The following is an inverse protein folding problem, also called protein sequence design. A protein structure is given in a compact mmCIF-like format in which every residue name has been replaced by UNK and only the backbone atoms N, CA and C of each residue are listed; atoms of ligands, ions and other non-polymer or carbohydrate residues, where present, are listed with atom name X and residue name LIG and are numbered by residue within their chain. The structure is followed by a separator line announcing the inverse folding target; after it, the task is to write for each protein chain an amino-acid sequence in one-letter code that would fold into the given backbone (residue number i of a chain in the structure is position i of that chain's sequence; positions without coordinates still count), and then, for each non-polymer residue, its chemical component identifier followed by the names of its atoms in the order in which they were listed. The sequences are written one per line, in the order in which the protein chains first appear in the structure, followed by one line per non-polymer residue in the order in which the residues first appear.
data_IF_270873006441
#
_entry.id   IF_270873006441
#
_cell.length_a   1.000
_cell.length_b   1.000
_cell.length_c   1.000
_cell.angle_alpha   90.00
_cell.angle_beta   90.00
_cell.angle_gamma   90.00
#
_symmetry.space_group_name_H-M   'P 1'
#
loop_
_entity.id
_entity.type
_entity.pdbx_description
1 polymer ?
#
# COMPACT_ATOMS: atom_id res chain seq x y z
N UNK A 1 -8.20 30.88 -27.23
CA UNK A 1 -9.48 29.43 -27.73
C UNK A 1 -9.08 28.70 -26.60
N UNK A 2 -10.65 28.81 -25.79
CA UNK A 2 -10.47 27.73 -24.48
C UNK A 2 -10.08 26.39 -24.71
N UNK A 3 -8.90 25.69 -24.15
CA UNK A 3 -9.34 24.15 -24.33
C UNK A 3 -8.95 23.28 -22.86
N UNK A 4 -10.53 23.77 -22.28
CA UNK A 4 -11.12 23.86 -20.96
C UNK A 4 -11.73 22.39 -20.89
N UNK A 5 -11.52 21.05 -19.97
CA UNK A 5 -12.70 19.87 -20.26
C UNK A 5 -12.57 19.09 -20.90
N UNK A 6 -11.50 18.22 -21.11
CA UNK A 6 -11.90 16.94 -20.83
C UNK A 6 -11.76 15.78 -19.13
N UNK A 7 -12.49 16.37 -18.54
CA UNK A 7 -12.10 15.73 -17.18
C UNK A 7 -12.94 14.23 -17.49
N UNK A 8 -11.98 13.06 -18.36
CA UNK A 8 -12.15 11.59 -17.94
C UNK A 8 -12.24 11.63 -16.51
N UNK A 9 -13.25 11.46 -15.88
CA UNK A 9 -13.82 10.83 -14.66
C UNK A 9 -13.09 9.78 -14.78
N UNK A 10 -11.64 9.25 -13.98
CA UNK A 10 -10.94 7.81 -13.61
C UNK A 10 -11.46 7.59 -12.62
N UNK A 11 -12.47 6.28 -12.70
CA UNK A 11 -13.43 5.75 -11.76
C UNK A 11 -12.54 5.04 -10.62
N UNK A 12 -11.46 5.57 -10.00
CA UNK A 12 -10.51 5.34 -9.31
C UNK A 12 -11.67 4.37 -7.63
N UNK A 13 -11.74 3.36 -8.00
CA UNK A 13 -12.65 2.48 -6.87
C UNK A 13 -10.88 2.10 -6.20
N UNK A 14 -11.19 2.55 -5.34
CA UNK A 14 -10.37 2.07 -4.37
C UNK A 14 -11.02 1.62 -3.24
N UNK A 15 -11.30 0.25 -2.69
CA UNK A 15 -11.89 -0.79 -2.28
C UNK A 15 -10.82 -0.36 -1.14
N UNK A 16 -10.68 0.65 -0.45
CA UNK A 16 -10.39 -0.02 1.12
C UNK A 16 -11.14 -0.24 2.07
N UNK A 17 -11.26 -1.75 2.20
CA UNK A 17 -11.62 -2.45 2.87
C UNK A 17 -11.44 -1.84 4.84
N UNK A 18 -11.20 -0.84 4.96
CA UNK A 18 -10.56 -0.32 5.99
C UNK A 18 -12.00 0.43 7.04
N UNK A 19 -13.48 -0.25 7.01
CA UNK A 19 -14.35 0.59 7.67
C UNK A 19 -14.87 -0.54 9.17
N UNK A 20 -14.12 0.11 9.84
CA UNK A 20 -14.53 -0.04 11.45
C UNK A 20 -15.21 -0.97 11.45
N UNK A 21 -14.52 -2.18 11.92
CA UNK A 21 -14.91 -3.44 12.60
C UNK A 21 -13.43 -3.25 13.33
N UNK A 22 -13.06 -3.55 14.57
CA UNK A 22 -12.15 -3.62 15.75
C UNK A 22 -11.67 -5.27 15.31
N UNK A 23 -10.65 -5.16 14.50
CA UNK A 23 -10.43 -7.09 13.88
C UNK A 23 -9.39 -7.23 15.08
N UNK A 24 -9.65 -7.73 16.07
CA UNK A 24 -8.91 -8.27 16.80
C UNK A 24 -7.68 -9.17 15.94
N UNK A 25 -6.73 -9.59 16.50
CA UNK A 25 -6.20 -10.75 15.89
C UNK A 25 -6.86 -11.81 16.86
N UNK A 26 -6.66 -13.04 15.78
CA UNK A 26 -7.69 -14.01 15.62
C UNK A 26 -6.71 -15.37 15.84
N UNK A 27 -5.80 -15.40 15.09
CA UNK A 27 -4.53 -16.21 15.17
C UNK A 27 -3.18 -15.99 14.85
N UNK A 28 -2.43 -16.93 14.70
CA UNK A 28 -0.97 -16.15 14.86
C UNK A 28 -0.35 -17.41 13.72
N UNK A 29 0.32 -16.86 12.90
CA UNK A 29 1.06 -17.29 11.36
C UNK A 29 2.56 -17.30 11.46
N UNK A 30 3.29 -18.24 11.02
CA UNK A 30 4.80 -17.98 11.34
C UNK A 30 5.02 -17.85 9.43
N UNK A 31 5.40 -16.94 9.12
CA UNK A 31 6.05 -16.63 7.99
C UNK A 31 7.86 -16.82 7.62
N UNK A 32 8.72 -16.94 6.54
CA UNK A 32 9.69 -16.94 6.58
C UNK A 32 9.83 -15.50 5.84
N UNK A 33 10.74 -14.81 6.40
CA UNK A 33 11.32 -13.42 5.84
C UNK A 33 12.58 -13.07 5.74
N UNK A 34 13.26 -12.19 5.49
CA UNK A 34 14.51 -12.26 5.22
C UNK A 34 15.42 -12.66 4.80
N UNK A 35 15.13 -13.73 3.62
CA UNK A 35 15.98 -14.31 3.26
C UNK A 35 16.15 -16.03 4.25
N UNK A 36 15.04 -16.34 4.68
CA UNK A 36 14.27 -17.68 5.57
C UNK A 36 14.54 -17.13 6.72
N UNK A 37 14.36 -16.22 7.57
CA UNK A 37 14.38 -16.07 9.05
C UNK A 37 13.04 -16.14 8.79
N UNK A 38 12.60 -16.86 10.09
CA UNK A 38 11.16 -16.98 10.52
C UNK A 38 10.26 -16.06 11.67
N UNK A 39 9.22 -15.38 11.07
CA UNK A 39 8.94 -14.40 11.33
C UNK A 39 7.78 -14.99 12.13
N UNK A 40 6.55 -14.13 13.44
CA UNK A 40 5.62 -14.88 13.72
C UNK A 40 4.41 -13.19 13.80
N UNK A 41 3.04 -13.37 13.01
CA UNK A 41 2.40 -12.52 12.28
C UNK A 41 1.06 -12.88 13.45
N UNK A 42 0.50 -12.13 13.93
CA UNK A 42 -1.06 -11.98 14.86
C UNK A 42 -1.73 -11.64 13.01
N UNK A 43 -2.58 -12.26 12.68
CA UNK A 43 -3.63 -12.13 11.82
C UNK A 43 -5.16 -11.77 12.15
N UNK A 44 -5.64 -10.85 11.44
CA UNK A 44 -6.91 -10.65 11.35
C UNK A 44 -7.73 -11.28 10.21
N UNK A 45 -9.24 -11.56 11.03
CA UNK A 45 -9.77 -12.33 9.54
C UNK A 45 -9.95 -11.75 8.13
N UNK A 46 -9.43 -10.28 7.94
CA UNK A 46 -9.70 -9.48 6.89
C UNK A 46 -8.86 -8.21 6.75
N UNK A 47 -8.14 -7.99 5.50
CA UNK A 47 -7.48 -6.48 5.32
C UNK A 47 -6.44 -6.62 6.14
N UNK A 48 -5.48 -5.28 5.87
CA UNK A 48 -4.28 -5.14 6.62
C UNK A 48 -4.06 -4.81 8.40
N UNK A 49 -3.24 -5.65 8.63
CA UNK A 49 -2.55 -5.00 10.12
C UNK A 49 -2.13 -3.50 10.00
N UNK A 50 -2.37 -2.63 10.79
CA UNK A 50 -1.09 -1.57 10.60
C UNK A 50 -0.40 -1.91 11.60
N UNK A 51 0.85 -1.44 10.90
CA UNK A 51 2.62 -1.86 11.21
C UNK A 51 3.14 -0.55 11.57
N UNK A 52 3.69 -0.15 12.41
CA UNK A 52 4.15 1.01 13.11
C UNK A 52 5.95 0.56 14.34
N UNK A 53 6.46 1.11 14.21
CA UNK A 53 7.70 1.19 14.85
C UNK A 53 7.73 2.54 15.85
N UNK A 54 6.83 3.30 15.98
CA UNK A 54 6.99 5.09 16.40
C UNK A 54 7.20 6.13 15.65
N UNK A 55 7.99 5.39 14.57
CA UNK A 55 8.59 6.93 14.20
C UNK A 55 7.41 6.96 12.45
N UNK A 56 7.18 5.62 11.89
CA UNK A 56 6.43 5.76 11.07
C UNK A 56 4.99 4.65 11.30
N UNK A 57 3.86 4.89 10.76
CA UNK A 57 2.95 4.27 11.08
C UNK A 57 1.65 3.83 9.26
N UNK A 58 1.92 2.94 9.20
CA UNK A 58 1.27 2.31 8.30
C UNK A 58 -0.33 2.17 8.44
N UNK A 59 -1.06 3.14 7.73
CA UNK A 59 -2.34 3.18 7.72
C UNK A 59 -3.17 2.51 6.55
N UNK A 60 -2.52 2.16 5.48
CA UNK A 60 -2.97 1.33 4.32
C UNK A 60 -2.16 0.69 3.46
N UNK A 61 -2.30 -0.42 3.19
CA UNK A 61 -1.61 -1.45 2.04
C UNK A 61 -2.77 -2.45 1.81
N UNK A 62 -3.54 -2.08 0.36
CA UNK A 62 -4.76 -2.97 -0.47
C UNK A 62 -4.06 -2.88 -2.29
N UNK A 63 -4.95 -3.37 -2.40
CA UNK A 63 -5.44 -3.79 -3.66
C UNK A 63 -6.44 -2.76 -4.25
N UNK A 64 -5.97 -2.18 -5.34
CA UNK A 64 -6.59 -0.92 -6.24
C UNK A 64 -6.58 -1.76 -7.58
N UNK A 65 -8.27 -1.31 -8.00
CA UNK A 65 -8.22 -1.68 -9.61
C UNK A 65 -9.05 -0.87 -9.99
N UNK A 66 -8.56 -0.76 -11.06
CA UNK A 66 -9.12 0.57 -12.28
C UNK A 66 -8.77 0.35 -13.75
N UNK A 67 -9.55 1.03 -14.35
CA UNK A 67 -9.53 0.82 -15.95
C UNK A 67 -8.00 1.72 -15.92
N UNK A 68 -7.47 1.22 -16.96
CA UNK A 68 -5.99 2.04 -17.80
C UNK A 68 -6.29 2.93 -18.93
N UNK A 69 -5.42 3.88 -19.31
CA UNK A 69 -5.88 4.50 -20.65
C UNK A 69 -6.53 4.30 -21.73
N UNK A 70 -5.75 2.55 -21.69
CA UNK A 70 -6.11 2.07 -22.67
C UNK A 70 -7.36 1.17 -22.69
N UNK A 71 -8.30 1.24 -21.92
CA UNK A 71 -9.32 0.62 -21.40
C UNK A 71 -9.25 -0.51 -20.92
N UNK A 72 -8.21 -0.94 -20.78
CA UNK A 72 -8.22 -2.07 -20.15
C UNK A 72 -8.19 -2.01 -18.35
N UNK A 73 -8.85 -3.02 -18.23
CA UNK A 73 -8.73 -3.04 -16.79
C UNK A 73 -7.52 -4.01 -15.74
N UNK A 74 -7.11 -2.94 -14.73
CA UNK A 74 -5.52 -3.33 -13.98
C UNK A 74 -5.67 -2.83 -12.45
N UNK A 75 -4.70 -3.81 -12.05
CA UNK A 75 -4.58 -4.21 -10.54
C UNK A 75 -3.21 -3.03 -10.42
N UNK A 76 -3.13 -2.48 -9.06
CA UNK A 76 -1.86 -2.16 -8.57
C UNK A 76 -2.49 -2.00 -6.96
N UNK A 77 -0.90 -2.40 -6.23
CA UNK A 77 -0.82 -2.15 -4.66
C UNK A 77 -0.77 -0.42 -4.43
N UNK A 78 -1.79 -0.26 -3.61
CA UNK A 78 -2.19 1.02 -2.86
C UNK A 78 -1.27 0.84 -1.35
N UNK A 79 -0.85 2.10 -0.95
CA UNK A 79 0.36 2.21 0.21
C UNK A 79 0.39 3.37 0.58
N UNK A 80 -0.38 3.68 2.06
CA UNK A 80 0.08 4.90 2.45
C UNK A 80 0.23 4.75 4.11
N UNK A 81 1.06 5.31 4.38
CA UNK A 81 1.99 5.75 5.79
C UNK A 81 1.99 7.20 6.45
N UNK A 82 2.30 7.20 7.71
CA UNK A 82 2.41 8.08 8.32
C UNK A 82 3.34 8.74 8.74
N UNK A 83 3.94 9.66 8.55
CA UNK A 83 5.57 9.76 9.06
C UNK A 83 5.67 11.01 10.41
N UNK A 84 5.64 10.27 11.19
CA UNK A 84 5.52 10.76 12.64
C UNK A 84 6.77 11.49 13.29
N UNK A 85 7.95 11.11 13.22
CA UNK A 85 9.32 11.30 13.70
C UNK A 85 10.04 11.76 12.80
N UNK A 86 10.72 11.21 11.65
CA UNK A 86 11.91 11.21 11.03
C UNK A 86 11.12 11.11 9.22
N UNK A 87 11.47 12.47 8.71
CA UNK A 87 11.12 12.59 6.87
C UNK A 87 11.91 11.04 6.02
N UNK A 88 11.17 10.46 5.30
CA UNK A 88 11.73 9.36 4.18
C UNK A 88 12.61 10.10 3.38
N UNK A 89 13.31 9.57 3.20
CA UNK A 89 14.14 9.50 1.89
C UNK A 89 14.29 8.43 0.54
N UNK A 90 13.84 7.49 1.24
CA UNK A 90 13.35 6.42 0.46
C UNK A 90 12.63 5.10 1.35
N UNK A 91 11.27 5.08 0.19
CA UNK A 91 10.57 3.77 0.71
C UNK A 91 10.62 2.75 -0.43
N UNK A 92 10.67 1.43 -0.08
CA UNK A 92 10.68 0.51 -0.80
C UNK A 92 9.43 -0.49 -0.16
N UNK A 93 8.39 -0.99 -0.88
CA UNK A 93 7.94 -2.06 -0.46
C UNK A 93 7.70 -3.58 -0.96
N UNK A 94 7.71 -4.62 -0.62
CA UNK A 94 7.66 -5.94 -1.19
C UNK A 94 6.77 -6.79 -1.08
N UNK A 95 6.00 -7.53 -1.53
CA UNK A 95 5.61 -8.82 -1.19
C UNK A 95 6.50 -10.08 -0.74
N UNK A 96 6.57 -10.57 0.50
CA UNK A 96 6.94 -11.74 1.09
C UNK A 96 6.60 -12.84 0.48
N UNK A 97 7.21 -13.58 -0.37
CA UNK A 97 7.16 -14.73 -1.52
C UNK A 97 7.16 -16.08 -0.49
N UNK A 98 6.53 -17.63 -0.57
CA UNK A 98 6.69 -18.33 0.67
C UNK A 98 7.97 -18.98 0.36
N UNK A 99 8.73 -18.78 -0.15
CA UNK A 99 10.38 -18.94 -0.43
C UNK A 99 11.31 -17.92 0.35
N UNK A 100 10.48 -16.85 1.22
CA UNK A 100 11.28 -15.67 2.01
C UNK A 100 12.07 -14.74 1.58
N UNK A 101 11.98 -14.75 -0.22
CA UNK A 101 12.49 -13.82 -0.91
C UNK A 101 11.12 -12.95 -0.81
N UNK A 102 11.92 -11.50 -1.33
CA UNK A 102 10.84 -9.98 -1.51
C UNK A 102 10.34 -9.88 -2.81
N UNK A 103 9.72 -9.79 -3.17
CA UNK A 103 9.51 -8.94 -4.49
C UNK A 103 8.94 -7.67 -4.52
N UNK A 104 9.72 -6.73 -5.09
CA UNK A 104 9.86 -5.39 -4.96
C UNK A 104 7.66 -5.10 -5.86
N UNK A 105 7.06 -4.27 -5.20
CA UNK A 105 6.53 -4.36 -5.45
C UNK A 105 6.10 -2.45 -6.08
N UNK A 106 6.62 -1.46 -5.04
CA UNK A 106 6.63 -0.30 -5.02
C UNK A 106 8.40 -0.18 -4.06
N UNK A 107 8.93 0.99 -5.60
CA UNK A 107 10.33 0.75 -5.06
C UNK A 107 10.19 2.96 -5.51
N UNK A 108 9.77 3.35 -4.82
CA UNK A 108 9.83 5.01 -4.72
C UNK A 108 11.52 5.20 -5.26
N UNK A 109 11.43 5.78 -6.35
CA UNK A 109 12.53 6.82 -6.70
C UNK A 109 12.50 8.30 -6.74
N UNK A 110 11.03 9.22 -6.53
CA UNK A 110 10.18 9.60 -6.52
C UNK A 110 10.59 10.71 -5.44
N UNK A 111 11.46 10.94 -4.91
CA UNK A 111 11.67 12.60 -4.18
C UNK A 111 11.85 13.68 -4.86
N UNK A 112 10.71 14.29 -4.93
CA UNK A 112 10.93 15.69 -5.20
C UNK A 112 9.85 16.40 -5.44
N UNK A 113 8.51 16.19 -6.52
CA UNK A 113 8.27 17.24 -7.04
C UNK A 113 6.41 17.62 -6.46
N UNK A 114 6.06 16.99 -5.62
CA UNK A 114 4.93 16.72 -5.57
C UNK A 114 4.51 16.31 -3.78
N UNK A 115 5.52 16.60 -3.42
CA UNK A 115 5.76 16.88 -1.44
C UNK A 115 4.70 18.19 -1.66
N UNK A 116 3.37 17.78 -0.58
CA UNK A 116 3.14 18.86 0.41
C UNK A 116 4.60 19.67 0.79
N UNK A 117 5.15 20.67 0.15
CA UNK A 117 6.13 21.41 0.28
C UNK A 117 5.49 21.98 1.45
N UNK A 118 5.03 21.92 2.87
CA UNK A 118 4.52 22.42 4.09
C UNK A 118 6.22 23.34 4.21
N UNK A 119 6.19 24.70 3.83
CA UNK A 119 7.60 25.00 4.40
C UNK A 119 6.69 26.04 5.51
N UNK A 120 7.01 25.74 7.14
CA UNK A 120 6.79 26.98 7.87
C UNK A 120 8.04 27.86 7.78
N UNK A 121 7.51 29.32 8.30
CA UNK A 121 8.19 30.53 7.98
C UNK A 121 8.44 30.18 9.63
N UNK A 122 9.44 30.62 10.03
CA UNK A 122 9.94 30.84 11.64
C UNK A 122 9.72 32.33 12.24
N UNK A 123 9.38 32.64 12.88
CA UNK A 123 9.55 34.12 13.06
C UNK A 123 10.19 35.08 13.13
N UNK A 124 11.79 34.13 12.88
CA UNK A 124 13.10 34.81 12.26
C UNK A 124 13.44 34.99 11.00
N UNK A 125 12.18 34.62 10.42
CA UNK A 125 11.94 34.72 8.56
C UNK A 125 12.73 33.61 8.08
N UNK A 126 13.10 32.72 8.65
CA UNK A 126 13.86 31.33 8.33
C UNK A 126 12.74 30.17 7.74
N UNK A 127 13.40 29.63 6.68
CA UNK A 127 12.08 28.73 6.25
C UNK A 127 12.62 26.87 7.07
N UNK A 128 11.72 26.25 7.79
CA UNK A 128 11.66 25.20 8.14
C UNK A 128 10.92 24.26 7.01
N UNK A 129 11.68 23.13 6.88
CA UNK A 129 10.98 21.77 6.05
C UNK A 129 10.16 21.21 7.15
N UNK A 130 8.63 21.16 6.61
CA UNK A 130 8.03 20.32 7.53
C UNK A 130 7.69 18.94 7.06
N UNK A 131 8.20 18.10 7.53
CA UNK A 131 7.91 16.51 7.61
C UNK A 131 6.77 16.49 7.27
N UNK A 132 6.77 15.69 5.60
CA UNK A 132 5.51 15.32 5.07
C UNK A 132 5.02 14.30 6.06
N UNK A 133 4.06 14.93 6.62
CA UNK A 133 2.70 14.15 7.57
C UNK A 133 2.37 12.29 7.03
N UNK A 134 1.91 12.69 5.65
CA UNK A 134 1.39 11.27 4.90
C UNK A 134 1.96 10.93 3.72
N UNK A 135 2.42 9.68 3.35
CA UNK A 135 3.26 9.07 2.26
C UNK A 135 1.97 8.34 1.42
N UNK A 136 1.95 8.61 0.04
CA UNK A 136 1.22 7.82 -0.68
C UNK A 136 1.71 7.54 -1.79
N UNK A 137 1.84 5.63 -1.97
CA UNK A 137 2.56 5.73 -3.13
C UNK A 137 1.30 4.03 -4.01
N UNK A 138 1.31 3.97 -5.27
CA UNK A 138 0.93 3.23 -6.02
C UNK A 138 1.78 2.34 -6.63
N UNK A 139 1.50 1.17 -6.77
CA UNK A 139 2.82 0.30 -7.97
C UNK A 139 2.28 0.69 -9.29
N UNK A 140 3.11 0.29 -10.14
CA UNK A 140 2.52 0.05 -11.64
C UNK A 140 1.74 -1.00 -11.68
N UNK A 141 0.41 -0.38 -12.55
CA UNK A 141 -0.15 -1.15 -12.93
C UNK A 141 -0.18 -2.39 -13.42
N UNK A 142 -0.32 -3.79 -13.51
CA UNK A 142 -0.53 -5.02 -13.63
C UNK A 142 -1.92 -5.19 -14.35
N UNK A 143 -1.61 -6.22 -15.56
CA UNK A 143 -3.03 -7.11 -16.00
C UNK A 143 -3.59 -7.90 -15.11
N UNK A 144 -4.74 -8.29 -15.39
CA UNK A 144 -5.53 -8.89 -13.94
C UNK A 144 -5.57 -10.51 -14.69
N UNK A 145 -4.79 -10.71 -15.36
CA UNK A 145 -4.36 -12.38 -15.46
C UNK A 145 -2.98 -12.44 -14.54
N UNK A 146 -2.55 -11.54 -13.52
CA UNK A 146 -1.27 -11.87 -12.75
C UNK A 146 -2.26 -11.89 -11.29
N UNK A 147 -3.38 -11.56 -11.41
CA UNK A 147 -4.09 -11.66 -9.82
C UNK A 147 -4.96 -13.16 -9.71
N UNK A 148 -4.34 -14.63 -10.36
CA UNK A 148 -4.86 -15.14 -10.51
C UNK A 148 -5.67 -15.80 -9.16
N UNK A 149 -4.73 -15.44 -7.78
CA UNK A 149 -5.49 -15.64 -6.43
C UNK A 149 -6.74 -14.88 -6.53
N UNK A 150 -7.22 -13.73 -6.93
CA UNK A 150 -8.45 -13.10 -7.12
C UNK A 150 -9.69 -14.47 -7.50
N UNK A 151 -8.93 -14.51 -8.50
CA UNK A 151 -10.41 -15.78 -9.33
C UNK A 151 -10.63 -17.31 -8.19
N UNK A 152 -9.85 -17.40 -7.26
CA UNK A 152 -10.34 -18.09 -5.97
C UNK A 152 -10.66 -17.83 -5.16
N UNK A 153 -12.07 -17.51 -4.99
CA UNK A 153 -13.20 -16.66 -4.21
C UNK A 153 -13.51 -17.37 -2.95
N UNK A 154 -13.32 -18.88 -3.36
CA UNK A 154 -13.95 -19.86 -1.43
C UNK A 154 -12.76 -19.73 -0.91
N UNK A 155 -11.75 -19.29 -1.63
CA UNK A 155 -9.80 -19.84 -0.62
C UNK A 155 -9.51 -18.10 0.43
N UNK A 156 -9.21 -17.75 1.29
CA UNK A 156 -8.51 -16.97 1.60
C UNK A 156 -7.41 -16.63 0.42
N UNK A 157 -6.86 -15.51 0.57
CA UNK A 157 -4.94 -15.49 0.39
C UNK A 157 -4.38 -14.61 1.57
N UNK A 158 -3.26 -14.64 1.89
CA UNK A 158 -2.55 -14.12 2.50
C UNK A 158 -1.36 -13.13 2.52
N UNK A 159 -0.88 -12.21 2.45
CA UNK A 159 0.41 -11.55 2.27
C UNK A 159 0.81 -11.49 3.29
N UNK A 160 2.76 -11.26 3.30
CA UNK A 160 3.21 -10.27 3.92
C UNK A 160 3.73 -9.50 3.36
N UNK A 161 3.80 -8.07 3.42
CA UNK A 161 4.80 -7.26 2.87
C UNK A 161 6.00 -6.83 3.67
N UNK A 162 6.61 -6.07 3.21
CA UNK A 162 8.16 -5.71 3.73
C UNK A 162 7.80 -4.55 3.78
N UNK A 163 8.17 -3.43 4.39
CA UNK A 163 8.15 -2.31 4.37
C UNK A 163 9.72 -1.61 4.72
N UNK A 164 10.35 -1.31 3.72
CA UNK A 164 12.08 -0.80 3.88
C UNK A 164 11.97 0.92 4.10
N UNK A 165 12.18 1.60 4.76
CA UNK A 165 12.28 3.16 5.06
C UNK A 165 13.47 3.30 5.07
N UNK A 166 14.09 4.29 4.11
CA UNK A 166 15.54 4.87 4.42
C UNK A 166 15.08 6.57 5.11
N UNK A 167 15.10 6.96 6.29
CA UNK A 167 15.38 8.21 6.34
C UNK A 167 16.03 8.97 6.15
N UNK A 168 15.98 10.70 5.86
CA UNK A 168 17.01 11.48 5.33
C UNK A 168 18.55 11.80 6.28
N UNK A 169 18.07 11.11 7.51
CA UNK A 169 19.50 11.06 8.18
C UNK A 169 20.64 9.48 7.93
N UNK A 170 19.80 8.72 7.17
CA UNK A 170 20.47 7.62 7.17
C UNK A 170 19.97 5.95 7.57
N UNK A 171 18.94 6.76 8.96
CA UNK A 171 18.90 5.53 9.58
C UNK A 171 17.72 4.40 8.47
N UNK A 172 17.52 3.27 8.88
CA UNK A 172 16.72 2.48 8.38
C UNK A 172 15.58 1.88 9.31
N UNK A 173 14.65 1.74 8.85
CA UNK A 173 13.56 1.03 9.64
C UNK A 173 12.97 0.05 8.46
N UNK A 174 12.34 -1.40 9.36
CA UNK A 174 12.08 -2.07 8.24
C UNK A 174 10.77 -2.61 9.27
N UNK A 175 9.26 -2.54 8.67
CA UNK A 175 8.23 -2.75 8.81
C UNK A 175 7.65 -3.89 8.25
N UNK A 176 6.72 -5.31 9.27
CA UNK A 176 6.05 -6.16 8.72
C UNK A 176 4.67 -5.70 8.44
N UNK A 177 4.08 -5.69 7.25
CA UNK A 177 2.47 -5.71 7.32
C UNK A 177 1.90 -7.53 6.80
N UNK A 178 1.09 -8.02 7.72
CA UNK A 178 0.26 -8.81 7.08
C UNK A 178 -1.14 -8.69 6.86
N UNK A 179 -1.73 -9.40 5.52
CA UNK A 179 -2.84 -8.63 5.20
C UNK A 179 -3.17 -10.26 4.70
N UNK A 180 -4.82 -10.21 4.88
CA UNK A 180 -5.62 -11.16 4.92
C UNK A 180 -6.88 -10.96 3.56
N UNK A 181 -6.73 -11.40 2.67
CA UNK A 181 -7.57 -11.45 1.47
C UNK A 181 -8.75 -12.47 1.93
N UNK A 182 -10.07 -12.01 2.33
CA UNK A 182 -11.26 -13.06 2.97
C UNK A 182 -12.17 -13.72 1.64
N UNK A 183 -12.30 -14.49 1.73
CA UNK A 183 -13.73 -15.33 0.12
C UNK A 183 -14.47 -14.00 -0.12
N UNK A 184 -14.87 -13.65 1.07
CA UNK A 184 -15.95 -12.39 0.61
C UNK A 184 -15.46 -10.99 0.15
N UNK A 185 -14.55 -10.81 0.81
CA UNK A 185 -13.82 -9.41 -0.38
C UNK A 185 -13.08 -9.65 -1.39
N UNK A 186 -12.86 -11.17 -1.51
CA UNK A 186 -12.56 -11.72 -3.25
C UNK A 186 -13.85 -11.19 -3.94
N UNK A 187 -15.00 -11.62 -3.42
CA UNK A 187 -16.32 -11.86 -4.35
C UNK A 187 -16.54 -10.65 -4.71
N UNK A 188 -16.56 -9.64 -3.48
CA UNK A 188 -16.21 -8.18 -3.88
C UNK A 188 -15.64 -7.69 -5.19
N UNK A 189 -14.17 -7.96 -5.26
CA UNK A 189 -13.55 -7.67 -6.34
C UNK A 189 -14.39 -7.74 -7.34
N UNK A 190 -14.33 -8.93 -7.28
CA UNK A 190 -15.20 -9.56 -8.63
C UNK A 190 -16.39 -9.23 -9.34
N UNK A 191 -17.65 -8.93 -8.06
CA UNK A 191 -18.80 -8.34 -8.60
C UNK A 191 -18.28 -6.90 -9.34
N UNK A 192 -17.47 -5.87 -9.08
CA UNK A 192 -17.15 -4.82 -9.15
C UNK A 192 -16.03 -4.68 -10.64
N UNK A 193 -15.39 -6.17 -10.60
CA UNK A 193 -15.05 -6.28 -12.26
C UNK A 193 -15.64 -6.72 -13.07
N UNK A 194 -16.55 -7.17 -13.18
CA UNK A 194 -17.99 -7.83 -13.52
C UNK A 194 -18.66 -6.18 -14.35
N UNK A 195 -18.55 -5.25 -13.45
CA UNK A 195 -19.13 -3.96 -13.77
C UNK A 195 -18.63 -2.79 -14.79
N UNK A 196 -16.89 -3.65 -14.52
CA UNK A 196 -16.42 -2.67 -15.51
C UNK A 196 -16.30 -2.97 -17.30
N UNK A 197 -17.02 -2.15 -17.58
CA UNK A 197 -17.13 -2.51 -19.17
C UNK A 197 -15.76 -2.81 -19.94
N UNK A 198 -15.65 -3.78 -20.94
CA UNK A 198 -14.80 -4.37 -21.31
C UNK A 198 -14.43 -3.74 -22.79
#
# INVERSE_FOLDING_TARGET
MNNWRKCFAVLALVVSLSACQSVLPNRQLDFQVDGGAVKSFQMTERGALPASDGTYHVENLGLMLYQADNGQLEYAWNFVVNVEKKAPSHIQVSQVLNDGTAQALITDEFLSDKRGDAWRNLDDGSRSQVLAQRWHAVSKGKNMAQVAWLNQPETETMFVFKIEIQAQDGSRSVLYQPMVLAPDSKQQYLKLMAQIPS
#
